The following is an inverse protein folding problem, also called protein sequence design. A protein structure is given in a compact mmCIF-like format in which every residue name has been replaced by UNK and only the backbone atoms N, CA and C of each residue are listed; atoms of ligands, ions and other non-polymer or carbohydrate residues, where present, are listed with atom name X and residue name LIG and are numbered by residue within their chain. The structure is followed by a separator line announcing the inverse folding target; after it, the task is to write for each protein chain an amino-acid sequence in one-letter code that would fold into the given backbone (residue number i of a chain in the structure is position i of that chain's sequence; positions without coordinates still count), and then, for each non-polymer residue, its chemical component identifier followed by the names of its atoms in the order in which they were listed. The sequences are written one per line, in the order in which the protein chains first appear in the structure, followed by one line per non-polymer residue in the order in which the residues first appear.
data_IF_421104341776
#
_entry.id   IF_421104341776
#
_cell.length_a   1.000
_cell.length_b   1.000
_cell.length_c   1.000
_cell.angle_alpha   90.00
_cell.angle_beta   90.00
_cell.angle_gamma   90.00
#
_symmetry.space_group_name_H-M   'P 1'
#
loop_
_entity.id
_entity.type
_entity.pdbx_description
1 polymer ?
#
# COMPACT_ATOMS: atom_id res chain seq x y z
N UNK A 1 -31.11 -1.71 26.96
CA UNK A 1 -30.55 -0.46 25.75
C UNK A 1 -29.60 -1.35 24.76
N UNK A 2 -29.81 -1.20 23.58
CA UNK A 2 -29.37 -1.78 22.67
C UNK A 2 -27.51 -0.71 22.64
N UNK A 3 -26.73 -1.80 22.80
CA UNK A 3 -25.19 -0.91 22.56
C UNK A 3 -25.40 -0.12 21.40
N UNK A 4 -24.73 0.93 21.22
CA UNK A 4 -24.11 1.44 19.82
C UNK A 4 -22.95 1.23 19.67
N UNK A 5 -22.87 0.22 18.53
CA UNK A 5 -21.62 -0.66 17.81
C UNK A 5 -21.62 -0.38 16.62
N UNK A 6 -20.31 0.01 16.15
CA UNK A 6 -20.01 0.66 14.85
C UNK A 6 -18.62 0.11 14.33
N UNK A 7 -18.90 -0.38 12.61
CA UNK A 7 -17.39 -0.53 12.11
C UNK A 7 -17.14 0.25 11.42
N UNK A 8 -15.93 0.72 11.49
CA UNK A 8 -14.73 1.43 11.68
C UNK A 8 -13.72 1.00 10.85
N UNK A 9 -13.35 1.85 9.31
CA UNK A 9 -12.23 1.37 8.82
C UNK A 9 -10.95 2.56 9.45
N UNK A 10 -9.89 1.95 10.02
CA UNK A 10 -8.80 1.93 11.05
C UNK A 10 -8.20 3.22 9.27
N UNK A 11 -7.91 4.71 9.67
CA UNK A 11 -7.19 5.24 8.37
C UNK A 11 -5.68 5.72 8.73
N UNK A 12 -5.61 6.27 10.77
CA UNK A 12 -4.40 6.61 10.99
C UNK A 12 -4.14 6.28 12.19
N UNK A 13 -2.70 5.84 12.90
CA UNK A 13 -2.80 5.78 14.16
C UNK A 13 -2.09 7.10 14.62
N UNK A 14 -2.88 7.45 16.10
CA UNK A 14 -2.13 8.44 16.52
C UNK A 14 -1.68 7.69 18.40
N UNK A 15 -1.39 8.96 19.07
CA UNK A 15 -1.35 8.45 20.47
C UNK A 15 -2.61 8.37 20.95
N UNK A 16 -2.88 7.37 21.49
CA UNK A 16 -4.11 7.31 22.38
C UNK A 16 -5.55 6.91 21.78
N UNK A 17 -5.29 7.24 20.37
CA UNK A 17 -6.18 7.79 19.77
C UNK A 17 -6.03 7.10 17.73
N UNK A 18 -7.18 7.05 16.95
CA UNK A 18 -7.04 7.17 15.72
C UNK A 18 -7.93 7.53 15.01
N UNK A 19 -7.71 7.84 13.90
CA UNK A 19 -8.73 8.15 13.12
C UNK A 19 -9.38 7.17 12.24
N UNK A 20 -10.75 7.23 11.82
CA UNK A 20 -11.36 5.77 11.23
C UNK A 20 -12.97 6.44 10.59
N UNK A 21 -12.99 5.84 8.94
CA UNK A 21 -14.05 6.19 8.63
C UNK A 21 -15.15 5.06 9.20
N UNK A 22 -16.33 5.56 9.55
CA UNK A 22 -17.37 5.10 9.87
C UNK A 22 -18.20 4.44 8.31
N UNK A 23 -17.88 3.17 8.36
CA UNK A 23 -18.57 2.12 7.32
C UNK A 23 -19.67 2.51 6.98
N UNK A 24 -21.00 2.59 7.92
CA UNK A 24 -22.17 2.65 7.69
C UNK A 24 -23.11 3.80 7.18
N UNK A 25 -21.94 5.26 7.23
CA UNK A 25 -22.28 6.46 6.79
C UNK A 25 -20.92 7.12 6.52
N UNK A 26 -20.39 7.02 6.34
CA UNK A 26 -18.66 7.46 5.20
C UNK A 26 -18.09 8.39 6.12
N UNK A 27 -18.90 9.06 7.54
CA UNK A 27 -18.33 10.06 8.32
C UNK A 27 -16.57 9.83 8.68
N UNK A 28 -16.07 10.80 8.71
CA UNK A 28 -14.71 10.71 9.34
C UNK A 28 -14.56 10.79 10.91
N UNK A 29 -14.37 10.10 11.53
CA UNK A 29 -14.29 9.82 12.93
C UNK A 29 -12.97 10.55 13.98
N UNK A 30 -12.62 10.65 14.91
CA UNK A 30 -11.56 10.72 15.34
C UNK A 30 -11.79 9.92 16.81
N UNK A 31 -11.17 8.70 17.37
CA UNK A 31 -11.59 7.90 17.78
C UNK A 31 -10.62 7.46 19.37
N UNK A 32 -11.08 7.86 20.37
CA UNK A 32 -10.50 7.66 21.48
C UNK A 32 -10.28 7.20 22.09
N UNK A 33 -9.47 5.90 22.42
CA UNK A 33 -9.11 4.66 22.95
C UNK A 33 -7.65 3.79 23.33
N UNK A 34 -7.54 3.81 24.51
CA UNK A 34 -6.11 3.82 25.03
C UNK A 34 -5.55 1.85 23.85
N UNK A 35 -6.54 1.57 23.42
CA UNK A 35 -6.31 0.02 22.42
C UNK A 35 -5.88 0.38 21.12
N UNK A 36 -6.03 1.74 20.68
CA UNK A 36 -5.32 2.31 19.40
C UNK A 36 -3.70 2.16 18.90
N UNK A 37 -3.43 0.85 20.08
CA UNK A 37 -1.59 0.55 19.69
C UNK A 37 -1.96 -1.09 19.16
N UNK A 38 -3.31 -1.41 19.51
CA UNK A 38 -3.74 -2.76 19.15
C UNK A 38 -3.93 -3.33 17.72
N UNK A 39 -4.05 -1.94 17.37
CA UNK A 39 -5.04 -2.19 15.61
C UNK A 39 -3.75 -1.79 14.86
N UNK A 40 -3.94 -1.72 13.39
CA UNK A 40 -2.78 -1.02 12.37
C UNK A 40 -4.15 -0.21 11.63
N UNK A 41 -2.71 0.22 10.78
CA UNK A 41 -4.39 1.14 9.27
C UNK A 41 -4.69 -0.07 8.36
N UNK A 42 -5.71 0.64 8.08
CA UNK A 42 -6.40 -0.42 7.09
C UNK A 42 -7.45 -1.49 7.88
N UNK A 43 -7.03 -1.77 9.14
CA UNK A 43 -7.93 -2.59 9.72
C UNK A 43 -9.37 -2.07 10.13
N UNK A 44 -10.25 -3.22 9.61
CA UNK A 44 -12.18 -2.98 10.12
C UNK A 44 -12.18 -3.41 11.52
N UNK A 45 -12.45 -2.64 12.27
CA UNK A 45 -12.86 -2.49 14.05
C UNK A 45 -14.40 -2.20 14.06
N UNK A 46 -14.62 -3.50 15.39
CA UNK A 46 -16.27 -3.32 16.20
C UNK A 46 -15.56 -2.54 16.72
N UNK A 47 -16.60 -1.19 16.70
CA UNK A 47 -16.22 -0.19 18.44
C UNK A 47 -17.73 -0.12 19.34
N UNK A 48 -17.80 -0.27 20.09
CA UNK A 48 -18.73 -0.11 20.79
C UNK A 48 -18.38 1.81 21.41
N UNK A 49 -19.44 2.96 21.30
CA UNK A 49 -20.03 4.27 21.45
C UNK A 49 -20.32 3.97 22.96
N UNK A 50 -19.58 4.57 23.90
CA UNK A 50 -20.00 4.68 25.01
C UNK A 50 -20.57 6.57 25.43
N UNK A 51 -19.68 7.18 24.34
CA UNK A 51 -19.91 8.60 24.31
C UNK A 51 -19.53 9.01 23.11
N UNK A 52 -20.18 9.98 22.20
CA UNK A 52 -19.78 10.85 21.43
C UNK A 52 -20.20 12.15 21.37
N UNK A 53 -19.32 12.94 20.83
CA UNK A 53 -19.41 14.51 20.83
C UNK A 53 -18.60 14.82 19.57
N UNK A 54 -19.35 16.57 19.11
CA UNK A 54 -18.68 17.48 18.19
C UNK A 54 -17.39 18.68 18.91
N UNK A 55 -16.28 18.44 18.39
CA UNK A 55 -15.49 19.38 18.69
C UNK A 55 -15.01 20.34 17.23
N UNK A 56 -15.61 21.61 16.60
CA UNK A 56 -15.16 22.18 15.36
C UNK A 56 -15.98 21.69 14.35
N UNK A 57 -14.87 20.60 13.36
CA UNK A 57 -15.81 20.03 12.53
C UNK A 57 -15.71 18.21 12.51
N UNK A 58 -14.74 18.13 13.48
CA UNK A 58 -14.56 16.80 13.85
C UNK A 58 -15.36 16.10 15.36
N UNK A 59 -15.87 14.80 14.68
CA UNK A 59 -17.26 13.93 15.52
C UNK A 59 -15.61 13.20 16.18
N UNK A 60 -15.72 13.05 17.75
CA UNK A 60 -15.26 12.03 18.77
C UNK A 60 -15.95 11.47 18.91
N UNK A 61 -15.69 9.63 19.50
CA UNK A 61 -16.23 8.90 19.81
C UNK A 61 -15.20 8.14 20.55
N UNK A 62 -15.37 8.05 21.73
CA UNK A 62 -14.98 6.70 22.86
C UNK A 62 -15.73 5.72 23.16
N UNK A 63 -15.20 4.60 23.52
CA UNK A 63 -15.36 3.48 23.96
C UNK A 63 -14.78 2.38 23.74
N UNK A 64 -15.10 0.83 24.16
CA UNK A 64 -14.12 -0.18 24.36
C UNK A 64 -13.82 -0.42 22.54
N UNK A 65 -12.80 -0.97 22.15
CA UNK A 65 -12.79 -1.62 21.20
C UNK A 65 -12.99 -2.77 21.41
N UNK A 66 -13.76 -3.53 20.49
CA UNK A 66 -14.53 -5.11 20.44
C UNK A 66 -13.49 -6.05 20.07
N UNK A 67 -13.55 -5.78 19.11
CA UNK A 67 -12.64 -6.74 17.59
C UNK A 67 -11.88 -5.43 16.64
N UNK A 68 -10.79 -6.41 15.97
CA UNK A 68 -10.26 -5.53 15.19
C UNK A 68 -9.94 -6.81 14.00
N UNK A 69 -9.52 -6.67 12.89
CA UNK A 69 -9.28 -7.56 11.71
C UNK A 69 -8.56 -6.61 10.56
N UNK A 70 -7.99 -7.30 10.04
CA UNK A 70 -7.45 -6.57 8.29
C UNK A 70 -8.13 -7.64 7.78
N UNK A 71 -9.29 -6.87 6.67
CA UNK A 71 -9.99 -7.04 5.78
C UNK A 71 -10.09 -6.28 4.59
N UNK A 72 -9.26 -7.18 3.73
CA UNK A 72 -9.56 -6.00 2.33
C UNK A 72 -10.76 -5.91 1.76
N UNK A 73 -11.83 -6.85 2.10
CA UNK A 73 -12.96 -6.84 1.27
C UNK A 73 -14.50 -5.57 1.81
N UNK A 74 -13.51 -4.61 3.14
CA UNK A 74 -13.55 -3.26 3.81
C UNK A 74 -13.61 -1.97 2.97
N UNK A 75 -12.22 -2.57 2.36
CA UNK A 75 -12.15 -1.55 1.54
C UNK A 75 -13.00 -1.03 0.15
N UNK A 76 -13.70 -0.34 0.24
CA UNK A 76 -14.69 0.42 -0.49
C UNK A 76 -14.23 1.72 -0.88
N UNK A 77 -12.91 0.97 -1.72
CA UNK A 77 -12.70 2.08 -2.79
C UNK A 77 -12.28 1.53 -3.93
N UNK A 78 -12.61 2.07 -4.95
CA UNK A 78 -13.12 1.94 -6.74
C UNK A 78 -11.10 1.97 -6.90
N UNK A 79 -10.98 0.88 -8.19
CA UNK A 79 -9.86 0.18 -8.54
C UNK A 79 -9.22 1.18 -9.74
N UNK A 80 -8.14 0.87 -9.65
CA UNK A 80 -7.21 1.79 -11.05
C UNK A 80 -7.78 1.58 -12.55
N UNK A 81 -8.53 2.29 -13.18
CA UNK A 81 -8.34 1.94 -14.64
C UNK A 81 -6.64 1.68 -15.29
N UNK A 82 -6.31 1.09 -16.28
CA UNK A 82 -5.11 0.97 -17.12
C UNK A 82 -5.21 0.58 -18.06
N UNK A 83 -4.53 1.18 -19.21
CA UNK A 83 -4.75 0.82 -20.41
C UNK A 83 -3.66 -0.02 -21.30
N UNK A 84 -3.99 -0.50 -22.39
CA UNK A 84 -2.80 -1.18 -23.17
C UNK A 84 -1.79 0.01 -23.44
N UNK A 85 -0.37 -0.17 -24.07
CA UNK A 85 0.68 0.53 -24.28
C UNK A 85 1.32 -0.39 -25.56
N UNK A 86 2.16 -1.38 -25.25
CA UNK A 86 2.90 -1.82 -26.12
C UNK A 86 3.45 -3.26 -26.27
N UNK A 87 3.38 -3.71 -27.64
CA UNK A 87 4.21 -4.97 -26.81
C UNK A 87 5.64 -5.18 -26.82
N UNK A 88 5.97 -5.91 -25.80
CA UNK A 88 7.54 -5.15 -25.45
C UNK A 88 8.31 -6.53 -24.76
N UNK A 89 9.43 -6.60 -25.44
CA UNK A 89 10.23 -8.37 -24.95
C UNK A 89 11.80 -7.88 -24.30
N UNK A 90 11.19 -9.19 -23.10
CA UNK A 90 12.61 -8.89 -22.37
C UNK A 90 13.74 -8.61 -22.82
N UNK A 91 13.95 -9.22 -24.05
CA UNK A 91 14.97 -9.32 -24.54
C UNK A 91 15.48 -7.85 -25.18
N UNK A 92 14.59 -6.73 -25.00
CA UNK A 92 15.43 -5.46 -25.08
C UNK A 92 16.41 -4.51 -23.87
N UNK A 93 16.29 -5.57 -23.07
CA UNK A 93 16.93 -5.56 -21.64
C UNK A 93 17.80 -6.24 -21.22
N UNK A 94 17.82 -7.95 -21.40
CA UNK A 94 18.55 -8.95 -21.34
C UNK A 94 18.74 -9.33 -22.19
N UNK A 95 20.32 -9.49 -22.97
CA UNK A 95 20.87 -10.36 -23.56
C UNK A 95 20.18 -12.20 -23.65
N UNK A 96 20.20 -12.85 -24.47
CA UNK A 96 19.96 -14.19 -24.27
C UNK A 96 20.88 -14.99 -23.47
N UNK A 97 21.88 -14.81 -23.09
CA UNK A 97 22.60 -15.59 -21.65
C UNK A 97 22.48 -14.75 -20.56
N UNK A 98 21.94 -14.26 -20.72
CA UNK A 98 21.62 -13.72 -18.79
C UNK A 98 19.66 -13.89 -18.71
N UNK A 99 19.39 -14.50 -19.31
CA UNK A 99 18.33 -14.98 -19.28
C UNK A 99 18.17 -16.69 -19.01
N UNK A 100 18.43 -17.12 -17.89
CA UNK A 100 18.60 -18.44 -17.09
C UNK A 100 18.03 -17.97 -15.68
N UNK A 101 18.15 -19.72 -15.40
CA UNK A 101 17.52 -19.50 -13.59
C UNK A 101 16.64 -18.89 -13.41
N UNK A 102 16.11 -18.50 -12.67
CA UNK A 102 14.71 -17.28 -11.96
C UNK A 102 14.55 -16.45 -12.75
N UNK A 103 15.44 -15.58 -13.45
CA UNK A 103 15.17 -14.41 -14.62
C UNK A 103 14.65 -15.17 -15.79
N UNK A 104 15.07 -15.99 -16.37
CA UNK A 104 14.27 -16.85 -17.55
C UNK A 104 13.06 -17.11 -17.09
N UNK A 105 12.66 -17.99 -16.07
CA UNK A 105 11.16 -18.31 -15.59
C UNK A 105 10.38 -16.96 -15.20
N UNK A 106 10.56 -16.28 -14.44
CA UNK A 106 9.88 -14.24 -14.51
C UNK A 106 9.76 -13.77 -16.04
N UNK A 107 10.74 -13.57 -16.75
CA UNK A 107 10.49 -13.38 -17.99
C UNK A 107 10.69 -13.73 -19.16
N UNK A 108 10.02 -15.52 -19.60
CA UNK A 108 9.42 -16.26 -19.96
C UNK A 108 8.12 -15.46 -20.79
N UNK A 109 7.84 -15.58 -22.28
CA UNK A 109 6.66 -15.49 -22.93
C UNK A 109 6.60 -15.04 -24.58
N UNK A 110 8.18 -14.13 -24.56
CA UNK A 110 8.37 -13.65 -25.71
C UNK A 110 7.80 -12.19 -25.50
N UNK A 111 7.24 -11.47 -26.40
CA UNK A 111 6.66 -10.79 -26.38
C UNK A 111 5.52 -10.24 -25.46
N UNK A 112 5.16 -9.58 -24.34
CA UNK A 112 4.04 -9.34 -23.68
C UNK A 112 3.79 -8.10 -23.93
N UNK A 113 2.22 -7.93 -23.91
CA UNK A 113 1.32 -6.61 -23.70
C UNK A 113 1.96 -5.66 -22.22
N UNK A 114 2.59 -4.42 -22.38
CA UNK A 114 2.88 -3.56 -21.55
C UNK A 114 1.41 -2.45 -21.25
N UNK A 115 1.36 -2.28 -19.89
CA UNK A 115 0.14 -1.41 -19.49
C UNK A 115 0.64 -0.54 -18.52
N UNK A 116 -0.01 0.60 -18.62
CA UNK A 116 -0.23 1.61 -17.50
C UNK A 116 -1.26 2.37 -16.85
N UNK A 117 -1.26 3.04 -15.75
CA UNK A 117 -2.35 2.65 -15.24
C UNK A 117 -2.89 4.84 -15.83
N UNK A 118 -4.33 4.82 -15.74
CA UNK A 118 -4.53 6.41 -15.63
C UNK A 118 -3.68 6.24 -14.82
N UNK A 119 -4.28 8.48 -14.46
CA UNK A 119 -3.45 9.62 -13.12
C UNK A 119 -4.88 8.48 -11.71
N UNK A 120 -4.32 8.45 -11.00
CA UNK A 120 -4.60 7.92 -9.63
C UNK A 120 -3.78 8.79 -8.13
N UNK A 121 -3.27 9.60 -8.95
CA UNK A 121 -1.31 9.77 -8.22
C UNK A 121 -2.05 11.30 -7.45
N UNK A 122 -3.07 11.98 -7.75
CA UNK A 122 -3.09 12.87 -6.80
C UNK A 122 -2.94 13.87 -6.86
N UNK A 123 -1.98 14.57 -7.71
CA UNK A 123 -1.95 15.03 -9.07
C UNK A 123 -3.07 16.33 -9.05
N UNK A 124 -2.62 17.54 -8.79
CA UNK A 124 -3.73 18.92 -8.87
C UNK A 124 -5.16 18.55 -7.38
N UNK A 125 -4.81 17.52 -7.15
CA UNK A 125 -5.80 17.17 -5.94
C UNK A 125 -6.26 18.49 -4.96
N UNK A 126 -5.39 18.77 -4.33
CA UNK A 126 -5.75 20.24 -3.42
C UNK A 126 -5.83 21.80 -3.75
N UNK A 127 -4.46 21.60 -5.01
CA UNK A 127 -3.79 22.89 -5.77
C UNK A 127 -3.68 22.37 -7.02
N UNK A 128 -4.01 23.23 -8.37
CA UNK A 128 -3.57 23.15 -9.23
C UNK A 128 -1.93 22.84 -9.37
N UNK A 129 -1.24 21.81 -10.22
CA UNK A 129 -0.25 21.77 -10.48
C UNK A 129 0.86 21.55 -9.16
N UNK A 130 0.38 20.91 -8.27
CA UNK A 130 0.93 20.57 -7.45
C UNK A 130 0.61 19.01 -7.17
N UNK A 131 1.72 18.55 -6.70
CA UNK A 131 2.19 16.67 -6.41
C UNK A 131 1.78 16.52 -4.42
N UNK A 132 0.83 16.49 -4.26
CA UNK A 132 0.26 16.24 -2.35
C UNK A 132 1.52 14.98 -2.19
N UNK A 133 1.77 14.19 -2.75
CA UNK A 133 3.00 13.43 -2.27
C UNK A 133 4.17 13.58 -2.32
N UNK A 134 4.43 14.46 -3.69
CA UNK A 134 6.12 15.32 -3.31
C UNK A 134 6.00 16.22 -2.17
N UNK A 135 4.82 16.50 -1.79
CA UNK A 135 4.85 17.94 -0.50
C UNK A 135 4.94 17.32 0.67
N UNK A 136 4.38 16.04 0.40
CA UNK A 136 4.50 14.93 1.97
C UNK A 136 5.51 14.38 2.23
N UNK A 137 6.35 14.29 1.32
CA UNK A 137 7.40 13.29 1.31
C UNK A 137 8.50 14.36 1.39
N UNK A 138 8.75 15.91 1.08
CA UNK A 138 9.44 17.12 1.19
C UNK A 138 9.39 17.72 2.65
N UNK A 139 8.28 17.09 3.88
CA UNK A 139 8.36 17.63 4.99
C UNK A 139 9.42 17.43 5.57
N UNK A 140 9.52 18.76 6.54
CA UNK A 140 11.29 18.62 7.59
C UNK A 140 10.35 16.87 8.36
N UNK A 141 9.69 16.44 9.03
CA UNK A 141 9.65 15.57 9.85
C UNK A 141 8.77 14.10 9.99
N UNK A 142 8.99 12.96 9.72
CA UNK A 142 9.00 11.97 9.56
C UNK A 142 7.36 11.95 9.94
N UNK A 143 7.20 12.70 11.07
CA UNK A 143 4.94 12.46 11.53
C UNK A 143 4.92 13.69 10.83
N UNK A 144 5.25 14.67 10.57
CA UNK A 144 4.61 15.76 9.62
C UNK A 144 4.29 14.69 8.14
N UNK A 145 5.11 13.77 7.90
CA UNK A 145 5.21 13.37 6.42
C UNK A 145 4.02 12.02 6.28
N UNK A 146 4.06 11.49 7.69
CA UNK A 146 2.68 10.16 8.04
C UNK A 146 1.55 11.07 7.91
N UNK A 147 1.35 12.52 8.63
CA UNK A 147 0.31 13.04 8.92
C UNK A 147 -0.48 13.69 7.10
N UNK A 148 0.40 14.32 6.83
CA UNK A 148 -0.07 14.49 5.45
C UNK A 148 -0.01 13.50 4.41
N UNK A 149 0.08 12.31 4.01
CA UNK A 149 -0.20 11.08 3.58
C UNK A 149 -1.24 10.86 4.24
N UNK A 150 -1.05 10.32 5.70
CA UNK A 150 -2.75 10.03 5.96
C UNK A 150 -4.30 10.62 5.72
N UNK A 151 -3.96 12.23 5.61
CA UNK A 151 -4.57 13.16 5.36
C UNK A 151 -4.86 13.18 3.56
N UNK A 152 -4.28 13.08 2.60
CA UNK A 152 -4.37 12.88 1.39
C UNK A 152 -5.18 11.41 1.11
N UNK A 153 -5.00 10.09 2.03
CA UNK A 153 -5.41 9.05 1.70
C UNK A 153 -6.93 8.41 2.20
N UNK A 154 -7.68 10.00 3.39
CA UNK A 154 -8.85 10.22 3.96
C UNK A 154 -9.35 10.96 3.29
N UNK A 155 -9.02 12.22 2.38
CA UNK A 155 -9.57 12.82 1.27
C UNK A 155 -9.52 12.80 -0.07
N UNK A 156 -8.52 11.06 -0.63
CA UNK A 156 -8.52 10.86 -1.88
C UNK A 156 -8.54 9.71 -1.62
N UNK A 157 -8.83 8.78 -1.32
CA UNK A 157 -8.21 7.38 -0.90
C UNK A 157 -7.63 6.35 -2.40
N UNK A 158 -8.20 6.73 -3.60
CA UNK A 158 -7.11 5.68 -4.94
C UNK A 158 -6.17 5.94 -4.98
N UNK A 159 -5.38 8.02 -4.49
CA UNK A 159 -3.72 7.54 -4.24
C UNK A 159 -3.43 6.68 -3.39
N UNK A 160 -3.36 5.69 -3.84
CA UNK A 160 -2.65 4.30 -2.70
C UNK A 160 -1.19 5.06 -2.58
N UNK A 161 -0.48 5.38 -3.68
CA UNK A 161 1.03 6.50 -3.34
C UNK A 161 0.77 6.96 -1.99
N UNK A 162 0.15 7.20 -1.08
CA UNK A 162 -0.25 8.01 0.27
C UNK A 162 0.02 6.46 1.11
N UNK A 163 -0.61 5.55 0.85
CA UNK A 163 -0.81 3.88 1.42
C UNK A 163 0.92 3.19 1.75
N UNK A 164 1.30 3.73 0.15
CA UNK A 164 2.97 3.58 0.01
C UNK A 164 3.97 3.96 1.27
N UNK A 165 3.94 5.33 0.78
CA UNK A 165 4.38 6.30 1.64
C UNK A 165 4.49 5.75 3.60
N UNK A 166 2.99 5.78 3.77
CA UNK A 166 3.08 4.97 5.06
C UNK A 166 3.30 4.15 5.48
N UNK A 167 3.13 2.99 4.47
CA UNK A 167 4.00 1.93 4.66
C UNK A 167 5.55 2.05 4.92
N UNK A 168 5.79 2.48 3.75
CA UNK A 168 7.48 2.70 4.18
C UNK A 168 7.75 3.60 5.33
N UNK A 169 7.09 4.30 5.63
CA UNK A 169 7.28 5.14 6.79
C UNK A 169 7.28 4.20 8.60
N UNK A 170 6.10 3.64 8.36
CA UNK A 170 5.88 2.74 9.71
C UNK A 170 6.72 1.34 9.37
N UNK A 171 7.47 0.91 8.13
CA UNK A 171 8.71 -0.22 7.94
C UNK A 171 9.61 0.21 8.44
N UNK A 172 9.72 1.34 8.80
CA UNK A 172 11.78 1.80 9.78
C UNK A 172 11.35 0.86 10.90
N UNK A 173 9.94 0.97 11.86
CA UNK A 173 10.21 0.14 13.37
C UNK A 173 9.73 -1.15 12.93
N UNK A 174 10.29 -2.22 13.78
CA UNK A 174 9.80 -3.87 13.43
C UNK A 174 8.60 -3.65 14.34
N UNK A 175 8.34 -2.88 15.36
CA UNK A 175 6.88 -2.99 16.20
C UNK A 175 5.65 -2.70 15.52
N UNK A 176 5.71 -1.96 14.37
CA UNK A 176 5.17 -1.19 12.87
C UNK A 176 5.00 -2.12 11.88
N UNK A 177 5.32 -3.14 12.21
CA UNK A 177 5.17 -4.34 10.57
C UNK A 177 4.04 -4.79 9.80
N UNK A 178 2.76 -4.99 10.85
CA UNK A 178 1.75 -5.09 10.50
C UNK A 178 1.02 -3.59 9.80
N UNK A 179 1.59 -2.66 10.56
CA UNK A 179 1.05 -1.22 9.89
C UNK A 179 1.37 -1.13 8.66
N UNK A 180 2.66 -1.37 8.38
CA UNK A 180 3.39 -1.73 6.80
C UNK A 180 2.28 -2.66 6.23
N UNK A 181 2.47 -3.75 6.33
CA UNK A 181 1.63 -4.89 5.40
C UNK A 181 0.64 -4.65 5.44
N UNK A 182 -0.40 -3.48 6.57
CA UNK A 182 -1.44 -3.68 5.81
C UNK A 182 -1.54 -2.37 5.14
N UNK A 183 -0.90 -1.31 5.13
CA UNK A 183 -0.88 -0.35 4.23
C UNK A 183 -0.52 -1.00 2.55
N UNK A 184 0.48 -1.53 2.60
CA UNK A 184 0.73 -1.52 1.70
C UNK A 184 0.75 -3.02 0.53
N UNK A 185 -0.64 -4.00 1.24
CA UNK A 185 -1.52 -4.97 0.83
C UNK A 185 -2.82 -4.34 0.44
N UNK A 186 -3.34 -3.29 1.51
CA UNK A 186 -4.64 -2.16 0.35
C UNK A 186 -3.81 -1.97 -0.66
N UNK A 187 -2.57 -0.94 -0.80
CA UNK A 187 -2.60 -0.22 -1.67
C UNK A 187 -2.56 -1.00 -3.07
N UNK A 188 -1.88 -2.32 -2.90
CA UNK A 188 -1.85 -2.99 -4.10
C UNK A 188 -3.03 -3.64 -3.99
N UNK A 189 -4.15 -4.39 -3.20
CA UNK A 189 -5.41 -4.38 -3.55
C UNK A 189 -6.26 -3.74 -4.20
N UNK A 190 -5.98 -2.59 -4.05
CA UNK A 190 -6.90 -1.34 -4.74
C UNK A 190 -6.49 -1.25 -6.48
N UNK A 191 -4.78 -1.05 -6.70
CA UNK A 191 -4.55 -1.19 -7.91
C UNK A 191 -4.98 -2.39 -8.77
N UNK A 192 -4.93 -3.32 -8.08
CA UNK A 192 -5.48 -4.80 -8.77
C UNK A 192 -6.60 -5.28 -9.09
N UNK A 193 -7.89 -4.46 -8.52
CA UNK A 193 -8.83 -4.20 -8.51
C UNK A 193 -9.62 -4.83 -10.15
N UNK A 194 -8.92 -3.98 -10.87
CA UNK A 194 -9.65 -4.05 -12.34
C UNK A 194 -9.17 -5.29 -12.94
N UNK A 195 -7.63 -6.21 -12.73
CA UNK A 195 -6.80 -6.43 -13.36
C UNK A 195 -7.40 -7.72 -13.59
N UNK A 196 -7.40 -8.28 -15.17
CA UNK A 196 -8.28 -9.60 -15.22
C UNK A 196 -8.00 -10.73 -14.89
N UNK A 197 -8.58 -11.82 -14.81
CA UNK A 197 -7.96 -13.03 -14.14
C UNK A 197 -7.00 -12.96 -15.21
N UNK A 198 -5.79 -14.11 -14.42
CA UNK A 198 -4.47 -14.01 -15.04
C UNK A 198 -4.03 -13.21 -16.20
N UNK A 199 -3.88 -12.07 -15.66
CA UNK A 199 -3.54 -10.95 -16.48
C UNK A 199 -1.85 -10.83 -16.69
N UNK A 200 -1.12 -11.43 -17.81
CA UNK A 200 0.55 -11.69 -17.81
C UNK A 200 0.79 -10.62 -18.54
N UNK A 201 0.85 -8.84 -17.53
CA UNK A 201 1.02 -7.94 -18.04
C UNK A 201 2.15 -7.31 -17.77
N UNK A 202 3.13 -6.25 -18.12
CA UNK A 202 4.09 -5.81 -18.11
C UNK A 202 3.52 -4.01 -17.37
N UNK A 203 4.32 -3.78 -16.17
CA UNK A 203 3.93 -2.31 -15.67
C UNK A 203 5.25 -2.22 -15.75
N UNK A 204 6.09 -0.84 -17.20
CA UNK A 204 7.31 -0.23 -17.12
C UNK A 204 7.48 1.06 -15.99
N UNK A 205 8.13 0.84 -14.99
CA UNK A 205 8.71 2.10 -14.07
C UNK A 205 8.88 3.15 -14.92
N UNK A 206 8.75 2.87 -16.37
CA UNK A 206 8.95 4.75 -17.07
C UNK A 206 7.29 5.06 -17.32
N UNK A 207 6.57 4.26 -17.04
CA UNK A 207 4.79 4.55 -17.04
C UNK A 207 5.31 5.24 -15.83
N UNK A 208 4.79 7.10 -14.98
CA UNK A 208 5.02 7.48 -13.80
C UNK A 208 3.82 6.92 -12.87
N UNK A 209 2.54 6.76 -13.33
CA UNK A 209 1.53 5.94 -12.98
C UNK A 209 1.61 4.86 -12.20
N UNK A 210 2.79 4.13 -12.82
CA UNK A 210 2.57 2.54 -12.62
C UNK A 210 3.45 2.65 -11.27
N UNK A 211 4.76 3.42 -11.10
CA UNK A 211 5.11 3.97 -9.77
C UNK A 211 4.79 3.41 -8.16
N UNK A 212 3.26 3.97 -7.96
CA UNK A 212 2.56 3.53 -6.89
C UNK A 212 2.83 2.25 -7.02
N UNK A 213 2.15 1.38 -7.65
CA UNK A 213 2.24 0.30 -7.37
C UNK A 213 3.01 -0.29 -7.46
N UNK A 214 4.34 -0.50 -8.44
CA UNK A 214 5.35 -0.92 -8.25
C UNK A 214 6.35 -1.04 -6.83
N UNK A 215 6.04 0.15 -6.17
CA UNK A 215 6.51 0.56 -4.94
C UNK A 215 5.75 -0.26 -3.94
N UNK A 216 4.47 -0.38 -3.91
CA UNK A 216 3.63 -1.39 -2.78
C UNK A 216 4.58 -2.54 -2.61
N UNK A 217 4.38 -2.94 -4.08
CA UNK A 217 4.97 -4.77 -4.04
C UNK A 217 6.48 -4.60 -3.65
N UNK A 218 7.32 -3.74 -3.94
CA UNK A 218 8.61 -3.75 -3.36
C UNK A 218 8.85 -3.41 -2.01
N UNK A 219 7.82 -2.39 -1.17
CA UNK A 219 7.23 -3.03 0.27
C UNK A 219 6.68 -3.51 0.70
N UNK A 220 6.03 -4.69 0.59
CA UNK A 220 5.40 -5.45 0.91
C UNK A 220 6.70 -7.06 1.02
N UNK A 221 7.59 -6.76 -0.34
CA UNK A 221 8.49 -7.45 -0.23
C UNK A 221 9.98 -7.41 0.36
N UNK A 222 9.77 -6.26 1.18
CA UNK A 222 10.96 -6.02 2.43
C UNK A 222 10.13 -6.20 3.41
N UNK A 223 8.71 -5.63 3.30
CA UNK A 223 7.99 -6.38 4.97
C UNK A 223 8.19 -7.83 5.29
N UNK A 224 7.75 -8.57 3.84
CA UNK A 224 7.74 -10.03 4.57
C UNK A 224 8.89 -10.35 4.58
N UNK A 225 10.39 -9.97 3.65
CA UNK A 225 11.44 -10.46 3.54
C UNK A 225 11.95 -10.49 5.77
N UNK A 226 11.61 -9.20 6.21
CA UNK A 226 11.89 -8.74 7.63
C UNK A 226 11.40 -9.40 7.87
N UNK A 227 10.45 -10.19 8.14
CA UNK A 227 9.01 -11.03 8.59
C UNK A 227 10.48 -12.47 9.09
N UNK A 228 11.16 -12.54 7.78
CA UNK A 228 11.30 -13.87 7.45
C UNK A 228 10.35 -15.17 7.16
N UNK A 229 9.32 -14.08 6.25
CA UNK A 229 8.77 -14.86 5.36
C UNK A 229 8.94 -14.84 4.20
N UNK A 230 9.89 -15.43 3.56
CA UNK A 230 10.72 -15.83 2.85
C UNK A 230 9.92 -16.49 1.66
N UNK A 231 9.32 -17.32 1.38
CA UNK A 231 8.31 -17.74 0.31
C UNK A 231 7.93 -17.03 0.04
N UNK A 232 7.05 -16.19 0.71
CA UNK A 232 6.15 -14.88 0.19
C UNK A 232 6.88 -13.67 -0.63
N UNK A 233 8.20 -13.26 0.21
CA UNK A 233 8.60 -12.18 -0.39
C UNK A 233 9.69 -12.54 -1.73
N UNK A 234 9.95 -13.84 -2.01
CA UNK A 234 10.18 -14.34 -3.43
C UNK A 234 9.24 -14.32 -4.20
N UNK A 235 7.80 -14.95 -3.80
CA UNK A 235 7.00 -14.51 -4.94
C UNK A 235 6.86 -12.95 -5.20
N UNK A 236 6.76 -12.17 -4.22
CA UNK A 236 6.26 -11.16 -4.70
C UNK A 236 7.41 -9.95 -5.46
N UNK A 237 8.82 -10.55 -5.07
CA UNK A 237 10.02 -9.93 -6.00
C UNK A 237 9.98 -10.98 -7.60
N UNK A 238 9.92 -12.20 -7.44
CA UNK A 238 9.88 -12.41 -8.71
C UNK A 238 8.55 -11.31 -9.63
N UNK A 239 7.28 -11.73 -8.88
CA UNK A 239 6.11 -10.81 -9.68
C UNK A 239 6.39 -9.21 -10.19
N UNK A 240 7.36 -8.37 -9.03
CA UNK A 240 8.40 -7.20 -9.72
C UNK A 240 8.74 -7.62 -11.00
N UNK A 241 10.01 -8.60 -10.44
CA UNK A 241 10.42 -8.91 -12.08
C UNK A 241 9.60 -9.15 -12.80
N UNK A 242 8.63 -10.15 -12.86
CA UNK A 242 7.72 -10.23 -14.21
C UNK A 242 6.65 -9.19 -14.95
N UNK A 243 6.53 -8.23 -13.70
CA UNK A 243 6.12 -6.65 -14.67
C UNK A 243 6.52 -5.75 -14.86
N UNK A 244 7.86 -5.73 -14.36
CA UNK A 244 8.79 -4.71 -14.74
C UNK A 244 10.67 -5.20 -15.26
N UNK A 245 10.69 -5.91 -16.61
CA UNK A 245 11.49 -6.40 -16.56
C UNK A 245 13.15 -5.75 -16.63
N UNK A 246 13.01 -4.36 -16.90
CA UNK A 246 14.36 -3.27 -16.29
C UNK A 246 15.10 -3.32 -15.33
N UNK A 247 13.55 -3.91 -13.77
CA UNK A 247 14.55 -4.34 -12.53
C UNK A 247 14.51 -2.73 -12.10
N UNK A 248 14.19 -1.96 -12.67
CA UNK A 248 14.67 -0.77 -11.53
C UNK A 248 14.20 -0.40 -10.04
N UNK A 249 13.86 -1.70 -9.64
CA UNK A 249 14.06 -1.41 -7.78
C UNK A 249 14.80 -2.63 -7.57
N UNK A 250 15.63 -3.39 -8.50
CA UNK A 250 16.55 -4.47 -8.38
C UNK A 250 15.87 -5.74 -7.30
N UNK A 251 15.00 -5.94 -7.49
CA UNK A 251 14.09 -7.27 -7.30
C UNK A 251 15.16 -8.73 -7.88
N UNK A 252 15.77 -8.29 -9.11
CA UNK A 252 17.08 -9.64 -9.15
C UNK A 252 17.68 -9.92 -7.50
N UNK A 253 18.50 -8.60 -7.32
CA UNK A 253 18.81 -8.62 -6.23
C UNK A 253 18.31 -8.96 -4.71
N UNK A 254 17.38 -9.28 -4.57
CA UNK A 254 16.35 -9.34 -3.80
C UNK A 254 16.02 -10.91 -4.06
N UNK A 255 15.87 -11.36 -4.80
CA UNK A 255 15.57 -13.23 -5.12
C UNK A 255 17.02 -13.62 -4.58
N UNK A 256 18.06 -13.06 -4.87
CA UNK A 256 18.83 -13.84 -4.89
C UNK A 256 19.53 -13.89 -3.39
N UNK A 257 19.43 -12.92 -2.40
CA UNK A 257 19.52 -12.50 -0.71
C UNK A 257 18.23 -13.52 -0.46
N UNK A 258 17.50 -13.46 -0.65
CA UNK A 258 16.13 -14.34 -0.16
C UNK A 258 15.73 -15.75 -0.21
N UNK A 259 16.37 -15.97 -1.47
CA UNK A 259 16.76 -17.59 -1.56
C UNK A 259 17.94 -17.96 -0.82
N UNK A 260 18.65 -17.21 -0.70
CA UNK A 260 20.03 -17.92 0.47
C UNK A 260 18.97 -17.27 2.28
N UNK A 261 18.01 -17.20 2.04
CA UNK A 261 17.62 -16.91 3.67
C UNK A 261 18.19 -16.17 4.27
N UNK A 262 19.06 -15.29 3.79
CA UNK A 262 19.68 -13.94 4.46
C UNK A 262 19.19 -13.03 5.07
N UNK A 263 18.94 -13.05 6.45
CA UNK A 263 18.21 -12.05 7.26
C UNK A 263 18.45 -10.82 6.77
N UNK A 264 16.93 -9.95 6.65
CA UNK A 264 16.48 -8.01 6.14
C UNK A 264 17.94 -7.33 6.80
N UNK A 265 18.52 -6.63 6.70
CA UNK A 265 19.28 -6.11 7.04
C UNK A 265 18.74 -4.46 6.79
N UNK A 266 19.02 -3.26 7.78
CA UNK A 266 19.22 -2.15 7.78
C UNK A 266 20.76 -1.70 7.23
N UNK A 267 20.80 -1.34 6.17
CA UNK A 267 21.81 -0.69 5.67
C UNK A 267 22.20 0.39 6.23
#
# INVERSE_FOLDING_TARGET
MEKDTRTLLVLKIGQGAFRAKDLANEAIVSVKSPQAYDIAECDTVTFEVTKQWQFKKTIYLSGPLLEHHFDLGSLDIDGHEFMEVELVSATEWYAPNELKGFIAECLRGGKRMSYAFEDYTGYGFYQKDCDPVTEANESDTIDQKYDKHAKLWEDYPQCIDALVHMGYVNFQYSRSLRNAENCLRSAIHIAEKHFMPNLDGIFLWSELNNRPYLRALHGLCLVEWRKDNFGEAEQIARKMLRLNPPDNQGARFLIEMIQKREPWREE
#
